data_IF_991097097617
#
_entry.id   IF_991097097617
#
_cell.length_a   1.000
_cell.length_b   1.000
_cell.length_c   1.000
_cell.angle_alpha   90.00
_cell.angle_beta   90.00
_cell.angle_gamma   90.00
#
_symmetry.space_group_name_H-M   'P 1'
#
loop_
_entity.id
_entity.type
_entity.pdbx_description
1 polymer ?
#
# COMPACT_ATOMS: atom_id res chain seq x y z
N UNK A 1 -39.15 -52.74 39.39
CA UNK A 1 -39.36 -51.06 39.20
C UNK A 1 -37.69 -50.64 38.74
N UNK A 2 -37.70 -50.71 37.59
CA UNK A 2 -35.99 -50.03 37.45
C UNK A 2 -36.24 -48.39 36.77
N UNK A 3 -35.38 -47.89 37.05
CA UNK A 3 -35.07 -46.52 37.04
C UNK A 3 -33.87 -46.49 36.33
N UNK A 4 -33.81 -45.55 34.92
CA UNK A 4 -32.63 -45.57 33.70
C UNK A 4 -32.74 -44.06 34.15
N UNK A 5 -32.01 -43.24 34.81
CA UNK A 5 -31.19 -41.80 34.37
C UNK A 5 -30.47 -41.85 33.43
N UNK A 6 -30.90 -41.08 32.14
CA UNK A 6 -30.83 -41.09 31.07
C UNK A 6 -29.72 -39.76 31.06
N UNK A 7 -28.48 -40.02 31.06
CA UNK A 7 -27.33 -38.37 31.01
C UNK A 7 -26.97 -38.35 29.71
N UNK A 8 -27.58 -37.39 29.80
CA UNK A 8 -27.52 -36.35 28.34
C UNK A 8 -25.99 -35.46 28.48
N UNK A 9 -24.91 -35.77 27.80
CA UNK A 9 -23.74 -35.13 27.64
C UNK A 9 -24.09 -34.18 26.80
N UNK A 10 -23.90 -32.90 26.97
CA UNK A 10 -24.02 -31.68 26.26
C UNK A 10 -22.39 -31.67 25.98
N UNK A 11 -22.06 -31.81 24.57
CA UNK A 11 -21.17 -31.60 24.18
C UNK A 11 -21.24 -29.55 24.00
N UNK A 12 -20.24 -29.30 24.72
CA UNK A 12 -19.97 -27.77 24.39
C UNK A 12 -19.19 -27.65 23.10
N UNK A 13 -19.41 -27.10 21.81
CA UNK A 13 -18.61 -26.71 21.01
C UNK A 13 -18.31 -25.29 21.39
N UNK A 14 -16.93 -25.19 22.30
CA UNK A 14 -16.18 -23.99 22.19
C UNK A 14 -15.45 -23.81 20.67
N UNK A 15 -16.50 -22.67 20.44
CA UNK A 15 -16.35 -22.05 19.07
C UNK A 15 -14.83 -21.60 19.40
N UNK A 16 -13.83 -21.75 18.47
CA UNK A 16 -12.42 -21.59 18.75
C UNK A 16 -12.91 -20.20 17.83
N UNK A 17 -13.20 -19.07 18.24
CA UNK A 17 -12.54 -17.71 17.88
C UNK A 17 -11.66 -17.59 17.46
N UNK A 18 -11.29 -17.76 16.36
CA UNK A 18 -10.18 -17.90 15.31
C UNK A 18 -9.84 -16.03 15.71
N UNK A 19 -9.06 -15.77 16.52
CA UNK A 19 -8.35 -14.82 16.91
C UNK A 19 -7.87 -13.84 15.52
N UNK A 20 -8.40 -13.04 15.54
CA UNK A 20 -7.71 -12.49 13.87
C UNK A 20 -6.32 -12.65 14.13
N UNK A 21 -5.96 -13.20 12.44
CA UNK A 21 -3.99 -13.09 12.80
C UNK A 21 -3.70 -11.71 13.03
N UNK A 22 -2.73 -11.47 14.30
CA UNK A 22 -2.75 -10.43 14.89
C UNK A 22 -0.95 -10.54 13.83
N UNK A 23 -1.06 -9.12 13.16
CA UNK A 23 0.16 -8.78 11.79
C UNK A 23 1.35 -9.38 12.83
N UNK A 24 2.08 -10.22 12.88
CA UNK A 24 3.16 -10.28 13.52
C UNK A 24 4.26 -9.65 12.62
N UNK A 25 4.69 -8.68 13.25
CA UNK A 25 5.87 -8.03 12.64
C UNK A 25 7.32 -9.19 12.57
N UNK A 26 7.79 -9.33 11.33
CA UNK A 26 8.75 -10.06 11.34
C UNK A 26 10.25 -9.19 11.33
N UNK A 27 10.92 -9.76 12.73
CA UNK A 27 12.28 -8.91 13.05
C UNK A 27 12.99 -8.63 11.80
N UNK A 28 13.71 -7.54 11.92
CA UNK A 28 14.87 -7.31 10.69
C UNK A 28 15.88 -7.66 11.18
N UNK A 29 16.90 -7.28 10.52
CA UNK A 29 18.33 -7.03 10.48
C UNK A 29 18.83 -5.48 11.36
N UNK A 30 18.19 -4.20 10.72
CA UNK A 30 18.12 -3.05 11.19
C UNK A 30 17.13 -2.67 11.30
N UNK A 31 16.02 -2.84 11.26
CA UNK A 31 14.67 -2.67 11.15
C UNK A 31 13.61 -2.98 10.69
N UNK A 32 12.47 -3.11 11.81
CA UNK A 32 11.07 -3.69 11.93
C UNK A 32 10.26 -3.33 10.70
N UNK A 33 10.08 -2.03 9.87
CA UNK A 33 9.63 -1.36 9.54
C UNK A 33 9.88 0.09 8.55
N UNK A 34 9.81 0.04 7.63
CA UNK A 34 10.16 1.09 6.29
C UNK A 34 9.14 1.53 5.82
N UNK A 35 9.26 3.12 5.86
CA UNK A 35 7.76 4.10 5.56
C UNK A 35 8.70 5.09 4.48
N UNK A 36 8.42 4.67 3.15
CA UNK A 36 8.78 5.44 2.28
C UNK A 36 7.56 6.70 1.65
N UNK A 37 7.27 7.98 1.87
CA UNK A 37 6.68 8.95 1.71
C UNK A 37 7.26 9.20 0.56
N UNK A 38 6.36 9.57 -0.53
CA UNK A 38 7.04 10.11 -2.07
C UNK A 38 5.97 11.92 -2.18
N UNK A 39 6.46 12.59 -1.71
CA UNK A 39 5.95 13.83 -2.10
C UNK A 39 6.06 14.07 -3.92
N UNK A 40 4.83 15.46 -4.27
CA UNK A 40 4.87 15.66 -5.53
C UNK A 40 6.44 16.17 -5.71
N UNK A 41 6.69 16.50 -6.93
CA UNK A 41 8.16 17.35 -7.20
C UNK A 41 8.66 18.56 -7.05
N UNK A 42 9.52 18.82 -5.69
CA UNK A 42 9.87 20.19 -5.70
C UNK A 42 11.07 20.10 -6.08
N UNK A 43 11.82 21.60 -5.81
CA UNK A 43 13.60 22.04 -5.88
C UNK A 43 14.21 21.46 -4.19
N UNK A 44 15.01 20.81 -4.47
CA UNK A 44 16.02 20.67 -3.38
C UNK A 44 16.20 22.25 -2.38
N UNK A 45 16.43 22.56 -2.97
CA UNK A 45 16.61 24.02 -2.01
C UNK A 45 15.32 24.63 -1.54
N UNK A 46 14.15 24.35 -2.05
CA UNK A 46 12.91 24.47 -1.64
C UNK A 46 12.37 23.67 -0.55
N UNK A 47 12.97 22.45 -0.61
CA UNK A 47 12.59 21.27 0.38
C UNK A 47 13.15 21.16 1.52
N UNK A 48 14.41 21.63 1.54
CA UNK A 48 15.34 21.52 1.93
C UNK A 48 15.42 23.28 3.27
N UNK A 49 14.71 24.08 2.92
CA UNK A 49 14.29 25.60 3.60
C UNK A 49 13.10 25.11 4.28
N UNK A 50 12.09 23.96 3.97
CA UNK A 50 10.91 23.87 4.47
C UNK A 50 11.06 23.77 5.74
N UNK A 51 10.32 24.34 6.77
CA UNK A 51 10.70 24.35 8.27
C UNK A 51 10.71 22.59 9.07
N UNK A 52 9.50 22.34 8.42
CA UNK A 52 9.18 20.69 9.04
C UNK A 52 10.55 19.95 8.50
N UNK A 53 10.50 19.43 6.99
CA UNK A 53 11.61 18.71 6.53
C UNK A 53 12.79 18.76 7.43
N UNK A 54 13.50 20.47 7.32
CA UNK A 54 14.88 20.51 7.75
C UNK A 54 14.57 19.68 9.06
N UNK A 55 13.82 20.16 10.04
CA UNK A 55 13.77 19.50 11.43
C UNK A 55 14.00 18.11 11.36
N UNK A 56 13.57 17.84 10.44
CA UNK A 56 13.18 15.75 10.11
C UNK A 56 14.91 15.32 10.58
N UNK A 57 16.04 15.61 9.82
CA UNK A 57 17.73 15.52 9.74
C UNK A 57 17.77 16.01 11.62
N UNK A 58 17.84 17.24 12.46
CA UNK A 58 18.36 17.10 13.51
C UNK A 58 17.14 16.67 14.82
N UNK A 59 15.88 16.39 14.48
CA UNK A 59 15.05 15.89 15.53
C UNK A 59 15.51 14.66 15.53
N UNK A 60 15.26 13.81 15.00
CA UNK A 60 15.11 12.12 14.56
C UNK A 60 16.75 11.76 14.36
N UNK A 61 17.87 11.80 14.52
CA UNK A 61 19.18 11.22 14.17
C UNK A 61 18.89 11.03 12.21
N UNK A 62 17.92 12.21 11.72
CA UNK A 62 18.41 11.75 10.26
C UNK A 62 18.95 12.00 9.32
N UNK A 63 18.97 11.40 8.32
CA UNK A 63 20.18 12.10 7.28
C UNK A 63 19.56 12.72 6.12
N UNK A 64 20.07 13.81 5.31
CA UNK A 64 19.31 14.68 4.21
C UNK A 64 20.51 13.80 3.18
N UNK A 65 20.22 13.09 2.02
CA UNK A 65 21.05 13.00 0.97
C UNK A 65 20.90 13.86 -0.19
N UNK A 66 21.73 14.33 -0.15
CA UNK A 66 22.00 15.80 -1.08
C UNK A 66 22.75 15.22 -2.31
N UNK A 67 23.06 13.83 -2.45
CA UNK A 67 23.34 12.98 -4.22
C UNK A 67 22.55 12.07 -4.30
N UNK A 68 21.12 11.90 -3.64
CA UNK A 68 20.30 11.67 -4.22
C UNK A 68 19.37 11.90 -5.37
N UNK A 69 20.29 10.99 -6.88
CA UNK A 69 19.02 11.99 -8.16
C UNK A 69 17.81 10.79 -8.40
N UNK A 70 16.75 11.54 -9.31
CA UNK A 70 16.16 10.52 -9.91
C UNK A 70 16.70 10.28 -11.16
N UNK A 71 16.17 9.37 -11.31
CA UNK A 71 16.40 8.02 -12.97
C UNK A 71 16.35 9.09 -14.06
N UNK A 72 15.20 9.38 -13.90
CA UNK A 72 14.72 10.40 -15.32
C UNK A 72 13.45 11.56 -15.15
N UNK A 73 13.03 12.47 -16.14
CA UNK A 73 11.87 12.81 -15.85
C UNK A 73 11.64 11.89 -17.36
N UNK A 74 9.87 11.89 -17.26
CA UNK A 74 8.83 12.64 -16.08
C UNK A 74 9.02 11.82 -15.22
N UNK A 75 7.69 12.02 -14.46
CA UNK A 75 7.98 11.32 -12.79
C UNK A 75 7.82 9.69 -12.92
N UNK A 76 6.82 9.36 -13.69
CA UNK A 76 6.17 8.00 -13.54
C UNK A 76 7.13 6.89 -13.56
N UNK A 77 8.41 6.76 -14.10
CA UNK A 77 9.37 5.96 -14.84
C UNK A 77 10.27 5.96 -13.21
N UNK A 78 10.55 7.09 -12.21
CA UNK A 78 10.91 7.45 -11.48
C UNK A 78 10.21 6.15 -10.19
N UNK A 79 9.07 6.36 -10.20
CA UNK A 79 7.72 5.82 -9.28
C UNK A 79 8.22 4.63 -9.67
N UNK A 80 7.82 3.72 -11.10
CA UNK A 80 8.03 2.65 -10.94
C UNK A 80 9.52 2.30 -11.00
N UNK A 81 10.74 2.81 -10.76
CA UNK A 81 12.10 2.21 -10.52
C UNK A 81 12.13 1.93 -9.32
N UNK A 82 11.42 2.99 -8.32
CA UNK A 82 11.97 2.79 -6.84
C UNK A 82 10.93 1.20 -5.80
N UNK A 83 9.96 0.67 -6.94
CA UNK A 83 9.44 -0.43 -6.33
C UNK A 83 10.19 -1.78 -7.34
N UNK A 84 10.69 -1.59 -8.69
CA UNK A 84 10.93 -2.67 -9.31
C UNK A 84 12.40 -2.54 -9.87
N UNK A 85 12.99 -1.51 -9.18
CA UNK A 85 14.99 -1.24 -9.63
C UNK A 85 14.91 -0.87 -10.82
N UNK A 86 14.00 -0.97 -11.67
CA UNK A 86 13.85 -0.05 -13.15
C UNK A 86 12.80 0.19 -14.17
N UNK A 87 13.35 1.03 -14.68
CA UNK A 87 12.05 2.58 -15.33
C UNK A 87 11.17 1.22 -16.09
N UNK A 88 11.67 0.16 -16.52
CA UNK A 88 11.47 -0.88 -17.43
C UNK A 88 10.88 -0.74 -18.60
N UNK A 89 11.61 0.63 -19.69
CA UNK A 89 10.75 1.02 -20.71
C UNK A 89 10.10 2.19 -20.67
N UNK A 90 9.39 2.69 -19.81
CA UNK A 90 8.84 3.27 -19.40
C UNK A 90 9.30 5.03 -19.67
N UNK A 91 8.91 5.89 -20.83
CA UNK A 91 9.81 7.10 -20.79
C UNK A 91 8.49 8.12 -20.62
N UNK A 92 7.53 8.14 -20.40
CA UNK A 92 6.25 9.00 -19.81
C UNK A 92 5.26 8.81 -19.05
N UNK A 93 4.56 9.53 -18.85
CA UNK A 93 3.37 9.80 -17.96
C UNK A 93 1.99 9.12 -18.39
N UNK A 94 2.26 8.07 -19.24
CA UNK A 94 1.00 7.25 -19.67
C UNK A 94 0.49 5.95 -19.14
N UNK A 95 -0.65 5.65 -19.41
CA UNK A 95 -0.72 4.35 -18.43
C UNK A 95 0.18 2.96 -19.15
N UNK A 96 0.98 3.04 -17.80
CA UNK A 96 2.14 1.53 -17.91
C UNK A 96 1.67 0.61 -17.13
N UNK A 97 1.54 -0.51 -17.92
CA UNK A 97 0.80 -1.77 -17.64
C UNK A 97 2.37 -3.18 -17.58
N UNK A 98 2.88 -3.28 -16.51
CA UNK A 98 3.94 -4.02 -16.78
C UNK A 98 4.03 -5.25 -16.01
N UNK A 99 4.74 -6.26 -16.89
CA UNK A 99 5.14 -7.70 -16.49
C UNK A 99 6.84 -7.35 -15.67
N UNK A 100 6.52 -7.44 -14.35
CA UNK A 100 7.85 -7.16 -13.90
C UNK A 100 7.68 -7.44 -12.18
N UNK A 101 8.73 -8.30 -11.64
CA UNK A 101 8.43 -7.86 -9.86
C UNK A 101 8.72 -6.99 -9.64
N UNK A 102 8.50 -6.63 -8.51
CA UNK A 102 8.59 -5.74 -7.51
C UNK A 102 9.35 -5.89 -6.19
N UNK A 103 9.19 -5.05 -5.22
CA UNK A 103 9.75 -5.49 -3.45
C UNK A 103 8.64 -6.29 -3.38
N UNK A 104 7.06 -6.55 -3.85
CA UNK A 104 6.20 -7.01 -3.08
C UNK A 104 6.57 -8.38 -3.22
N UNK A 105 7.07 -8.67 -4.63
CA UNK A 105 7.37 -10.32 -4.23
C UNK A 105 8.59 -10.85 -3.85
N UNK A 106 9.13 -9.82 -2.83
CA UNK A 106 10.40 -10.37 -2.03
C UNK A 106 9.79 -10.27 -0.52
N UNK A 107 8.62 -9.77 -0.37
CA UNK A 107 8.20 -9.29 1.12
C UNK A 107 6.92 -10.29 1.21
N UNK A 108 5.78 -10.88 0.54
CA UNK A 108 5.19 -11.87 0.58
C UNK A 108 5.57 -12.53 0.91
N UNK A 109 6.53 -13.60 0.21
CA UNK A 109 7.35 -15.11 0.74
C UNK A 109 7.47 -14.40 2.03
N UNK A 110 8.30 -13.99 2.81
CA UNK A 110 8.95 -13.54 4.17
C UNK A 110 7.37 -13.24 4.52
N UNK A 111 6.16 -13.08 5.01
CA UNK A 111 5.04 -13.23 5.31
C UNK A 111 5.76 -11.28 5.95
N UNK A 112 6.10 -10.78 5.16
CA UNK A 112 6.13 -9.05 5.50
C UNK A 112 5.20 -8.18 5.04
N UNK A 113 4.06 -7.58 5.80
CA UNK A 113 3.33 -7.07 5.69
C UNK A 113 3.42 -5.70 4.80
N UNK A 114 2.80 -5.21 3.44
CA UNK A 114 2.76 -4.32 2.96
C UNK A 114 1.24 -3.70 2.65
N UNK A 115 1.47 -2.09 2.54
CA UNK A 115 0.16 -1.30 1.63
C UNK A 115 0.29 -0.05 1.48
N UNK A 116 -0.05 0.13 0.10
CA UNK A 116 0.18 1.82 -0.58
C UNK A 116 -1.09 2.37 0.01
N UNK A 117 -0.70 3.51 0.79
CA UNK A 117 -1.69 4.36 1.35
C UNK A 117 -1.58 5.73 0.12
N UNK A 118 -2.88 6.54 -0.97
CA UNK A 118 -3.10 7.25 -1.86
C UNK A 118 -4.08 7.92 -1.61
N UNK A 119 -3.84 9.71 -1.15
CA UNK A 119 -4.44 10.11 -1.34
C UNK A 119 -5.81 10.09 -2.39
N UNK A 120 -6.89 10.43 -2.26
CA UNK A 120 -7.89 10.34 -3.16
C UNK A 120 -8.02 9.10 -3.85
N UNK A 121 -7.34 8.08 -3.96
CA UNK A 121 -7.50 7.04 -4.15
C UNK A 121 -8.68 6.23 -3.60
N UNK A 122 -9.93 5.74 -4.67
CA UNK A 122 -11.24 5.64 -4.17
C UNK A 122 -11.05 3.60 -3.89
N UNK A 123 -9.97 3.09 -4.15
CA UNK A 123 -9.53 2.17 -3.70
C UNK A 123 -11.00 0.47 -4.57
N UNK A 124 -11.81 0.88 -5.20
CA UNK A 124 -12.83 0.13 -5.14
C UNK A 124 -12.61 -0.78 -5.88
N UNK A 125 -11.95 -2.11 -5.51
CA UNK A 125 -12.34 -3.37 -5.51
C UNK A 125 -13.86 -3.87 -5.44
N UNK A 126 -14.84 -2.79 -6.68
CA UNK A 126 -16.01 -3.07 -5.84
C UNK A 126 -16.60 -4.75 -6.34
N UNK A 127 -17.40 -5.19 -5.11
CA UNK A 127 -17.80 -6.57 -5.28
C UNK A 127 -20.03 -6.08 -4.84
N UNK A 128 -20.45 -5.68 -6.09
CA UNK A 128 -21.68 -5.41 -5.52
C UNK A 128 -22.02 -4.50 -4.88
N UNK A 129 -22.94 -3.38 -5.78
CA UNK A 129 -24.31 -3.26 -5.42
C UNK A 129 -24.27 -1.55 -6.49
N UNK A 130 -24.10 -1.50 -7.91
CA UNK A 130 -24.53 -0.55 -8.48
C UNK A 130 -25.39 -1.30 -9.67
N UNK A 131 -26.82 -1.09 -9.25
CA UNK A 131 -28.32 -1.06 -10.22
C UNK A 131 -27.90 0.47 -10.89
N UNK A 132 -28.02 0.07 -12.27
CA UNK A 132 -27.56 0.97 -13.63
C UNK A 132 -26.37 1.29 -14.27
N UNK A 133 -26.20 0.44 -15.32
CA UNK A 133 -24.88 1.05 -16.09
C UNK A 133 -23.68 1.31 -15.45
N UNK A 134 -23.21 0.13 -15.52
CA UNK A 134 -22.12 -0.07 -15.90
C UNK A 134 -20.80 -1.32 -15.47
N UNK A 135 -20.29 -1.94 -16.25
CA UNK A 135 -19.73 -3.30 -16.32
C UNK A 135 -18.84 -3.31 -14.76
N UNK A 136 -19.18 -3.60 -14.06
CA UNK A 136 -18.48 -3.62 -12.51
C UNK A 136 -17.98 -4.84 -12.53
N UNK A 137 -16.93 -4.77 -12.85
CA UNK A 137 -15.55 -5.58 -12.77
C UNK A 137 -14.97 -6.10 -11.14
N UNK A 138 -15.97 -6.96 -11.16
CA UNK A 138 -15.99 -7.66 -9.98
C UNK A 138 -14.34 -7.87 -9.68
N UNK A 139 -13.83 -7.73 -8.84
CA UNK A 139 -12.69 -8.01 -8.60
C UNK A 139 -11.18 -7.46 -9.28
N UNK A 140 -10.73 -6.23 -9.32
CA UNK A 140 -9.60 -5.58 -9.78
C UNK A 140 -9.26 -4.20 -8.99
N UNK A 141 -8.15 -3.70 -9.16
CA UNK A 141 -7.81 -2.12 -9.03
C UNK A 141 -8.37 -1.23 -9.63
N UNK A 142 -8.46 -0.29 -9.64
CA UNK A 142 -9.01 1.00 -9.58
C UNK A 142 -7.72 1.51 -10.68
N UNK A 143 -8.17 1.83 -12.29
CA UNK A 143 -6.66 1.75 -12.88
C UNK A 143 -7.38 3.60 -13.25
N UNK A 144 -8.04 4.07 -12.58
CA UNK A 144 -8.47 5.29 -13.34
C UNK A 144 -7.43 6.34 -13.53
N UNK A 145 -7.09 6.82 -14.28
CA UNK A 145 -5.42 8.05 -14.39
C UNK A 145 -5.42 8.80 -13.49
N UNK A 146 -6.26 9.38 -12.98
CA UNK A 146 -7.30 10.27 -12.13
C UNK A 146 -8.54 10.38 -11.29
N UNK A 147 -8.22 10.49 -10.00
CA UNK A 147 -9.11 10.67 -9.37
C UNK A 147 -9.54 11.52 -8.52
N UNK A 148 -9.98 13.23 -8.11
CA UNK A 148 -9.77 13.97 -7.63
C UNK A 148 -8.59 14.60 -7.67
N UNK A 149 -7.28 14.58 -6.83
CA UNK A 149 -6.34 15.15 -6.81
C UNK A 149 -5.39 13.86 -6.92
N UNK A 150 -5.98 12.82 -7.03
CA UNK A 150 -5.45 11.77 -7.36
C UNK A 150 -4.66 11.58 -8.29
N UNK A 151 -3.67 10.85 -9.20
CA UNK A 151 -3.10 10.87 -10.20
C UNK A 151 -2.35 9.68 -9.81
N UNK A 152 -2.63 8.40 -11.42
CA UNK A 152 -1.98 6.76 -11.09
C UNK A 152 -0.76 7.17 -11.65
N UNK A 153 -0.08 8.11 -11.88
CA UNK A 153 1.97 8.52 -12.38
C UNK A 153 2.22 8.33 -11.03
N UNK A 154 1.62 8.76 -9.74
CA UNK A 154 2.44 8.31 -8.39
C UNK A 154 2.16 7.29 -7.24
N UNK A 155 1.12 6.36 -7.79
CA UNK A 155 0.83 5.01 -7.09
C UNK A 155 1.72 3.95 -8.55
N UNK A 156 2.51 4.01 -7.77
CA UNK A 156 3.69 2.57 -8.94
C UNK A 156 3.45 0.95 -9.33
N UNK A 157 2.54 0.98 -7.73
CA UNK A 157 1.82 -0.66 -7.45
C UNK A 157 0.69 -0.67 -8.65
N UNK A 158 -0.19 0.19 -8.95
CA UNK A 158 -0.82 -0.02 -10.26
C UNK A 158 -0.67 -0.24 -11.28
N UNK A 159 0.87 0.12 -11.85
CA UNK A 159 1.36 -0.27 -13.05
C UNK A 159 1.80 -1.50 -13.28
N UNK A 160 2.13 -2.20 -12.34
CA UNK A 160 2.94 -3.94 -12.45
C UNK A 160 1.05 -4.56 -12.13
N UNK A 161 1.19 -5.83 -13.15
CA UNK A 161 0.22 -6.90 -13.94
C UNK A 161 -0.19 -7.69 -12.96
N UNK A 162 0.81 -8.22 -12.20
CA UNK A 162 0.63 -8.68 -10.86
C UNK A 162 0.07 -8.55 -9.52
N UNK A 163 0.04 -6.90 -9.32
CA UNK A 163 -0.98 -6.67 -8.68
C UNK A 163 -2.26 -6.28 -9.14
N UNK A 164 -2.18 -5.82 -10.51
CA UNK A 164 -3.44 -5.08 -10.82
C UNK A 164 -4.37 -6.31 -11.06
N UNK A 165 -3.89 -7.59 -11.38
CA UNK A 165 -5.12 -9.40 -11.65
C UNK A 165 -4.69 -9.68 -10.32
N UNK A 166 -4.08 -9.32 -9.00
CA UNK A 166 -3.89 -10.33 -8.06
C UNK A 166 -4.97 -9.87 -6.91
N UNK A 167 -6.47 -9.83 -6.71
CA UNK A 167 -7.32 -9.41 -5.77
C UNK A 167 -6.87 -8.90 -4.14
N UNK A 168 -5.81 -10.03 -3.91
CA UNK A 168 -5.44 -9.62 -2.56
C UNK A 168 -4.39 -8.19 -2.49
N UNK A 169 -3.09 -8.66 -4.13
CA UNK A 169 -2.21 -7.47 -3.88
C UNK A 169 -2.99 -5.91 -4.32
N UNK A 170 -4.08 -6.01 -4.92
CA UNK A 170 -4.92 -4.84 -5.36
C UNK A 170 -5.43 -4.26 -3.94
N UNK A 171 -6.04 -4.88 -3.10
CA UNK A 171 -6.32 -4.64 -1.93
C UNK A 171 -5.83 -4.13 -0.61
N UNK A 172 -4.26 -4.30 -0.82
CA UNK A 172 -3.62 -3.26 -0.55
C UNK A 172 -3.28 -1.98 -1.12
N UNK A 173 -3.79 -1.66 -2.12
CA UNK A 173 -3.30 0.06 -2.42
C UNK A 173 -4.94 0.84 -1.57
N UNK A 174 -4.71 1.13 -1.10
CA UNK A 174 -6.05 1.86 0.03
C UNK A 174 -5.76 3.13 -0.10
N UNK A 175 -7.18 4.04 -0.20
CA UNK A 175 -7.25 5.52 0.50
C UNK A 175 -6.25 5.76 1.67
N UNK A 176 -5.76 6.91 1.78
CA UNK A 176 -4.23 7.10 2.71
C UNK A 176 -5.20 6.95 3.84
N UNK A 177 -6.81 7.69 4.28
CA UNK A 177 -7.26 7.73 5.45
C UNK A 177 -7.53 6.54 6.15
N UNK A 178 -7.29 5.17 5.49
CA UNK A 178 -6.43 3.60 6.24
C UNK A 178 -5.71 3.50 7.22
N UNK A 179 -4.97 4.98 6.91
CA UNK A 179 -3.49 4.64 7.07
C UNK A 179 -3.90 5.42 9.48
N UNK A 180 -5.05 6.14 8.93
CA UNK A 180 -5.06 6.37 10.80
C UNK A 180 -6.01 5.39 11.64
N UNK A 181 -6.69 3.99 10.52
CA UNK A 181 -7.24 3.41 11.05
C UNK A 181 -6.11 2.31 11.93
N UNK A 182 -5.54 2.05 10.39
CA UNK A 182 -4.28 1.15 10.59
C UNK A 182 -3.61 1.71 12.11
N UNK A 183 -3.13 2.78 11.93
CA UNK A 183 -2.60 2.90 13.10
C UNK A 183 -3.41 2.72 15.13
N UNK A 184 -4.59 3.15 14.37
CA UNK A 184 -5.76 3.23 15.75
C UNK A 184 -5.23 1.59 16.03
N UNK A 185 -5.67 0.95 15.39
CA UNK A 185 -5.84 -0.44 15.23
C UNK A 185 -4.33 -1.15 15.56
N UNK A 186 -2.96 -0.83 15.74
CA UNK A 186 -1.95 -1.33 15.43
C UNK A 186 -1.60 -1.91 14.19
N UNK A 187 -2.27 -1.66 13.73
CA UNK A 187 -2.25 -2.77 12.21
C UNK A 187 -1.32 -1.97 11.10
N UNK A 188 -0.78 -1.04 11.16
CA UNK A 188 0.27 -0.35 10.13
C UNK A 188 1.14 -1.62 9.84
N UNK A 189 1.57 -1.72 8.75
CA UNK A 189 2.43 -3.07 7.65
C UNK A 189 3.30 -2.27 7.77
N UNK A 190 4.33 -3.08 7.79
CA UNK A 190 6.08 -3.07 8.13
C UNK A 190 6.70 -2.39 6.66
N UNK A 191 5.82 -2.66 5.28
CA UNK A 191 6.23 -1.68 4.33
C UNK A 191 5.31 -0.82 3.79
N UNK A 192 5.16 0.50 3.97
CA UNK A 192 4.26 1.62 3.82
C UNK A 192 4.71 2.48 2.88
N UNK A 193 4.20 2.65 1.58
CA UNK A 193 4.55 3.49 0.18
C UNK A 193 3.07 4.85 0.66
N UNK A 194 3.35 5.94 0.91
CA UNK A 194 2.12 7.10 1.18
C UNK A 194 3.04 7.96 -0.29
N UNK A 195 1.68 8.07 -0.67
CA UNK A 195 1.36 9.26 -1.94
C UNK A 195 0.60 10.18 -1.05
N UNK A 196 0.82 11.61 -1.35
CA UNK A 196 -0.11 12.40 -1.22
C UNK A 196 -0.80 13.02 -2.56
N UNK A 197 -1.99 13.64 -2.41
CA UNK A 197 -2.18 14.08 -4.01
C UNK A 197 -1.35 14.97 -4.31
N UNK A 198 -1.46 15.55 -5.85
CA UNK A 198 -0.88 16.69 -6.51
C UNK A 198 -1.33 17.75 -6.40
N UNK A 199 0.07 18.60 -6.00
CA UNK A 199 -0.61 20.33 -5.44
C UNK A 199 -1.55 20.76 -5.58
N UNK A 200 -2.53 21.06 -4.00
CA UNK A 200 -3.27 22.48 -3.99
C UNK A 200 -2.77 23.67 -3.80
#
# INVERSE_FOLDING_TARGET
MYSISLFVLLLHWMMVISALPVNRIRKGKYFDRVVIIVFENQGYMIASNDNYLSNLTSQYEGFSLTNYLAITHPSQPNYIALISGSTNGTVDDNEANIDRKTIVDLLEPKGISWKAYQEDYLGKCLSLMSIVLTIVRIGGCDKQMKMGLYVRKHNPFISFKNIQTNKSRCEKIVNSNQLDKDIKDDNVPQFVFYTPNVSQ
#
